data_IF_316989113351
#
_entry.id   IF_316989113351
#
_cell.length_a   1.000
_cell.length_b   1.000
_cell.length_c   1.000
_cell.angle_alpha   90.00
_cell.angle_beta   90.00
_cell.angle_gamma   90.00
#
_symmetry.space_group_name_H-M   'P 1'
#
loop_
_entity.id
_entity.type
_entity.pdbx_description
1 polymer ?
#
# COMPACT_ATOMS: atom_id res chain seq x y z
N UNK A 1 59.71 39.48 -7.38
CA UNK A 1 58.35 40.08 -7.82
C UNK A 1 57.26 39.09 -8.27
N UNK A 2 56.36 38.23 -7.64
CA UNK A 2 54.93 37.67 -8.53
C UNK A 2 54.81 37.61 -9.55
N UNK A 3 54.10 36.25 -9.54
CA UNK A 3 52.66 36.75 -9.65
C UNK A 3 51.48 35.13 -8.64
N UNK A 4 50.78 36.11 -7.96
CA UNK A 4 50.24 35.29 -6.65
C UNK A 4 48.69 35.12 -7.21
N UNK A 5 48.09 35.36 -8.77
CA UNK A 5 46.85 35.64 -8.95
C UNK A 5 46.13 33.91 -9.68
N UNK A 6 47.04 33.42 -9.89
CA UNK A 6 46.42 31.99 -10.55
C UNK A 6 45.72 31.33 -9.55
N UNK A 7 45.96 31.17 -8.06
CA UNK A 7 45.66 30.15 -7.22
C UNK A 7 44.23 30.60 -6.27
N UNK A 8 44.11 31.66 -6.50
CA UNK A 8 42.94 32.56 -5.51
C UNK A 8 41.52 31.79 -6.98
N UNK A 9 41.65 31.63 -8.00
CA UNK A 9 40.83 30.96 -9.27
C UNK A 9 40.63 30.06 -9.23
N UNK A 10 41.64 29.15 -8.73
CA UNK A 10 40.89 27.73 -8.52
C UNK A 10 40.72 27.08 -7.65
N UNK A 11 40.53 28.00 -6.55
CA UNK A 11 39.98 27.93 -5.06
C UNK A 11 38.72 28.17 -5.30
N UNK A 12 38.39 29.68 -6.12
CA UNK A 12 37.16 30.17 -6.22
C UNK A 12 36.07 29.16 -7.08
N UNK A 13 36.53 28.78 -7.93
CA UNK A 13 35.81 27.73 -8.87
C UNK A 13 35.83 26.20 -8.53
N UNK A 14 36.26 25.70 -7.24
CA UNK A 14 35.99 24.73 -6.40
C UNK A 14 34.91 24.82 -5.40
N UNK A 15 34.70 25.89 -5.28
CA UNK A 15 33.81 26.19 -3.97
C UNK A 15 32.35 26.48 -4.67
N UNK A 16 32.59 27.41 -6.16
CA UNK A 16 31.30 27.28 -6.68
C UNK A 16 30.49 25.93 -7.05
N UNK A 17 31.54 25.06 -7.62
CA UNK A 17 31.07 23.74 -7.81
C UNK A 17 30.50 23.21 -6.94
N UNK A 18 31.57 23.18 -5.47
CA UNK A 18 30.53 22.29 -4.18
C UNK A 18 29.58 23.19 -4.12
N UNK A 19 29.25 24.04 -4.47
CA UNK A 19 27.69 25.14 -3.78
C UNK A 19 26.46 24.53 -4.76
N UNK A 20 27.20 24.53 -5.98
CA UNK A 20 25.99 23.58 -7.07
C UNK A 20 25.60 22.05 -6.72
N UNK A 21 26.55 21.62 -6.14
CA UNK A 21 26.32 20.30 -6.11
C UNK A 21 25.58 20.06 -4.46
N UNK A 22 25.60 21.28 -3.74
CA UNK A 22 25.25 20.97 -2.44
C UNK A 22 23.89 21.50 -3.06
N UNK A 23 23.32 22.43 -3.60
CA UNK A 23 21.99 22.84 -4.11
C UNK A 23 21.27 21.90 -4.94
N UNK A 24 22.02 21.12 -5.78
CA UNK A 24 21.56 19.50 -6.34
C UNK A 24 20.72 19.26 -5.76
N UNK A 25 21.80 18.59 -4.94
CA UNK A 25 21.77 17.17 -3.42
C UNK A 25 20.29 18.10 -2.45
N UNK A 26 20.23 18.82 -2.15
CA UNK A 26 18.98 19.73 -1.41
C UNK A 26 17.70 19.77 -2.07
N UNK A 27 17.98 19.76 -3.11
CA UNK A 27 16.83 19.86 -4.55
C UNK A 27 15.94 18.75 -4.60
N UNK A 28 16.96 17.28 -5.28
CA UNK A 28 16.83 15.93 -4.99
C UNK A 28 16.14 15.21 -3.69
N UNK A 29 16.75 16.14 -2.21
CA UNK A 29 15.85 15.43 -1.14
C UNK A 29 14.69 16.33 -1.23
N UNK A 30 14.12 17.62 -2.15
CA UNK A 30 12.98 17.77 -1.56
C UNK A 30 11.71 17.16 -2.92
N UNK A 31 12.45 16.82 -4.00
CA UNK A 31 11.97 16.09 -4.67
C UNK A 31 11.83 14.62 -4.29
N UNK A 32 12.26 14.31 -3.95
CA UNK A 32 11.96 12.61 -3.27
C UNK A 32 11.13 12.51 -1.66
N UNK A 33 11.08 13.92 -0.97
CA UNK A 33 10.23 14.10 -0.05
C UNK A 33 8.75 14.74 -0.66
N UNK A 34 8.73 15.61 -1.43
CA UNK A 34 7.53 14.96 -1.95
C UNK A 34 6.81 14.71 -3.27
N UNK A 35 7.81 13.71 -3.65
CA UNK A 35 7.22 12.16 -4.10
C UNK A 35 6.78 11.26 -3.11
N UNK A 36 7.43 11.09 -2.23
CA UNK A 36 7.17 10.22 -1.11
C UNK A 36 5.73 10.71 -0.15
N UNK A 37 5.28 11.73 -0.38
CA UNK A 37 4.47 12.42 -0.24
C UNK A 37 2.79 12.41 -0.97
N UNK A 38 3.24 12.32 -2.12
CA UNK A 38 2.30 11.87 -3.70
C UNK A 38 2.04 10.47 -3.44
N UNK A 39 3.07 9.89 -3.54
CA UNK A 39 2.60 8.17 -3.55
C UNK A 39 2.59 7.96 -2.17
N UNK A 40 1.29 8.07 -1.66
CA UNK A 40 0.67 7.42 -0.43
C UNK A 40 1.02 6.40 0.14
N UNK A 41 2.05 6.30 0.05
CA UNK A 41 2.06 4.80 0.70
C UNK A 41 1.29 4.36 2.04
N UNK A 42 0.21 4.01 1.88
CA UNK A 42 -0.98 4.17 3.17
C UNK A 42 0.03 2.33 3.50
N UNK A 43 0.95 2.48 4.57
CA UNK A 43 1.39 1.37 5.23
C UNK A 43 0.10 1.82 6.34
N UNK A 44 -0.75 0.96 5.82
CA UNK A 44 -2.05 0.36 7.18
C UNK A 44 -1.83 0.46 8.45
N UNK A 45 -1.44 1.32 9.25
CA UNK A 45 -1.11 1.21 10.80
C UNK A 45 -1.24 -0.37 10.93
N UNK A 46 -0.06 -1.27 11.28
CA UNK A 46 -0.18 -2.21 12.03
C UNK A 46 -0.93 -1.99 13.28
N UNK A 47 -0.79 -0.99 14.16
CA UNK A 47 -1.45 -0.47 14.96
C UNK A 47 -3.22 -0.40 15.06
N UNK A 48 -3.47 -0.60 13.85
CA UNK A 48 -5.25 -0.56 13.98
C UNK A 48 -5.45 -1.58 13.77
N UNK A 49 -4.87 -2.77 13.28
CA UNK A 49 -5.09 -4.35 13.07
C UNK A 49 -4.96 -4.78 14.71
N UNK A 50 -4.00 -4.47 15.57
CA UNK A 50 -3.52 -5.24 16.91
C UNK A 50 -4.26 -4.02 18.12
N UNK A 51 -5.51 -3.69 18.50
CA UNK A 51 -5.90 -3.24 19.41
C UNK A 51 -5.49 -3.87 20.51
N UNK A 52 -5.16 -3.40 21.94
CA UNK A 52 -5.17 -4.11 22.95
C UNK A 52 -5.97 -5.31 23.47
N UNK A 53 -6.59 -6.21 23.34
CA UNK A 53 -7.96 -7.11 23.77
C UNK A 53 -9.00 -6.69 22.26
N UNK A 54 -8.56 -6.04 21.49
CA UNK A 54 -9.77 -5.79 20.26
C UNK A 54 -9.97 -7.06 19.58
N UNK A 55 -11.11 -7.30 19.22
CA UNK A 55 -11.39 -8.79 18.39
C UNK A 55 -10.79 -8.32 16.79
N UNK A 56 -9.91 -9.28 16.33
CA UNK A 56 -9.28 -9.36 14.90
C UNK A 56 -9.89 -9.81 13.72
N UNK A 57 -10.60 -9.40 13.22
CA UNK A 57 -10.99 -9.82 11.59
C UNK A 57 -10.23 -9.94 10.20
N UNK A 58 -9.74 -11.05 10.27
CA UNK A 58 -9.46 -11.50 8.75
C UNK A 58 -9.49 -11.80 7.48
N UNK A 59 -9.82 -11.08 6.50
CA UNK A 59 -10.71 -11.68 5.27
C UNK A 59 -9.63 -12.39 4.55
N UNK A 60 -9.38 -13.56 3.87
CA UNK A 60 -8.32 -14.44 3.35
C UNK A 60 -9.49 -14.83 2.08
N UNK A 61 -8.60 -14.59 1.17
CA UNK A 61 -9.09 -14.95 -0.34
C UNK A 61 -7.66 -15.99 -0.74
N UNK A 62 -8.45 -17.00 -1.28
CA UNK A 62 -7.93 -18.29 -2.40
C UNK A 62 -7.88 -17.41 -3.97
N UNK A 63 -6.70 -17.14 -4.53
CA UNK A 63 -6.92 -16.41 -5.84
C UNK A 63 -6.34 -17.36 -6.82
N UNK A 64 -6.77 -17.55 -8.15
CA UNK A 64 -6.28 -18.10 -8.71
C UNK A 64 -6.24 -17.09 -10.13
N UNK A 65 -4.81 -16.36 -9.88
CA UNK A 65 -4.64 -15.10 -10.92
C UNK A 65 -3.51 -16.18 -12.07
N UNK A 66 -3.99 -15.84 -13.48
CA UNK A 66 -2.95 -16.26 -14.37
C UNK A 66 -2.53 -15.09 -15.33
N UNK A 67 -1.53 -15.29 -16.05
CA UNK A 67 -1.09 -14.19 -16.65
C UNK A 67 -1.77 -13.43 -17.80
N UNK A 68 -2.94 -14.07 -18.22
CA UNK A 68 -4.38 -13.63 -19.23
C UNK A 68 -5.36 -13.14 -18.27
N UNK A 69 -5.41 -13.43 -16.90
CA UNK A 69 -6.37 -13.47 -16.79
C UNK A 69 -6.64 -12.82 -15.25
N UNK A 70 -7.45 -11.73 -15.19
CA UNK A 70 -7.22 -11.21 -13.40
C UNK A 70 -7.73 -12.00 -12.52
N UNK A 71 -7.65 -13.32 -12.71
CA UNK A 71 -8.02 -14.25 -11.62
C UNK A 71 -9.49 -13.59 -10.52
N UNK A 72 -9.85 -14.94 -10.48
CA UNK A 72 -11.49 -15.23 -9.37
C UNK A 72 -10.56 -15.14 -8.17
N UNK A 73 -11.32 -14.63 -6.88
CA UNK A 73 -11.78 -15.55 -5.78
C UNK A 73 -12.16 -16.79 -5.67
N UNK A 74 -11.78 -18.00 -5.40
CA UNK A 74 -12.09 -19.33 -5.49
C UNK A 74 -12.73 -19.91 -3.72
N UNK A 75 -11.85 -19.29 -3.80
CA UNK A 75 -12.14 -19.19 -1.83
C UNK A 75 -11.91 -18.30 -0.33
N UNK A 76 -13.22 -17.88 0.11
CA UNK A 76 -12.85 -17.05 0.98
C UNK A 76 -13.12 -17.44 2.42
N UNK A 77 -12.39 -16.97 3.23
CA UNK A 77 -12.98 -17.17 4.69
C UNK A 77 -12.72 -15.79 5.45
N UNK A 78 -13.77 -15.53 6.33
CA UNK A 78 -13.75 -14.75 7.47
C UNK A 78 -13.01 -15.58 8.62
N UNK A 79 -11.71 -14.61 9.40
CA UNK A 79 -11.23 -15.60 10.21
C UNK A 79 -11.25 -14.44 11.45
N UNK A 80 -11.82 -14.43 12.99
CA UNK A 80 -12.22 -13.71 13.87
C UNK A 80 -11.28 -14.36 15.45
N UNK A 81 -10.43 -13.73 15.45
CA UNK A 81 -9.61 -13.94 17.11
C UNK A 81 -10.14 -13.18 17.45
N UNK A 82 -10.95 -13.68 18.78
CA UNK A 82 -10.91 -12.92 20.11
C UNK A 82 -9.92 -12.76 21.13
N UNK A 83 -9.00 -12.03 21.22
CA UNK A 83 -8.06 -12.24 22.13
C UNK A 83 -8.44 -12.05 23.78
N UNK A 84 -9.45 -11.79 24.01
CA UNK A 84 -10.32 -11.72 25.17
C UNK A 84 -11.05 -13.23 25.77
N UNK A 85 -11.43 -13.67 24.93
CA UNK A 85 -12.36 -15.00 25.00
C UNK A 85 -11.61 -16.28 24.45
N UNK A 86 -10.28 -15.94 24.26
CA UNK A 86 -9.10 -17.00 23.86
C UNK A 86 -9.87 -17.78 22.44
N UNK A 87 -10.96 -17.07 21.89
CA UNK A 87 -11.87 -18.11 20.93
C UNK A 87 -11.47 -17.58 19.30
N UNK A 88 -11.51 -18.48 18.47
CA UNK A 88 -11.21 -18.76 16.88
C UNK A 88 -12.33 -18.77 16.62
N UNK A 89 -12.96 -18.15 16.06
CA UNK A 89 -13.80 -18.51 14.64
C UNK A 89 -13.76 -18.26 13.13
N UNK A 90 -14.07 -19.38 12.78
CA UNK A 90 -13.97 -19.25 11.27
C UNK A 90 -14.94 -19.09 10.03
N UNK A 91 -15.40 -18.23 9.97
CA UNK A 91 -16.60 -18.50 8.57
C UNK A 91 -16.07 -18.60 7.01
N UNK A 92 -16.80 -19.76 6.17
CA UNK A 92 -16.43 -19.88 5.13
C UNK A 92 -17.32 -19.14 3.82
N UNK A 93 -17.07 -18.15 3.31
CA UNK A 93 -18.25 -17.25 1.93
C UNK A 93 -18.49 -18.09 1.16
N UNK A 94 -19.02 -18.94 0.70
CA UNK A 94 -19.30 -19.67 -0.58
C UNK A 94 -19.23 -18.53 -2.11
N UNK A 95 -18.67 -18.78 -2.64
CA UNK A 95 -18.07 -17.60 -3.81
C UNK A 95 -19.20 -17.96 -4.78
N UNK A 96 -20.35 -18.20 -4.83
CA UNK A 96 -21.50 -17.87 -5.59
C UNK A 96 -22.78 -17.45 -4.95
N UNK A 97 -22.34 -16.55 -3.51
CA UNK A 97 -23.15 -16.23 -2.47
C UNK A 97 -23.60 -14.84 -4.19
N UNK A 98 -24.55 -14.38 -4.00
CA UNK A 98 -25.64 -13.13 -4.97
C UNK A 98 -25.25 -12.04 -3.84
N UNK A 99 -24.36 -11.30 -3.55
CA UNK A 99 -24.16 -9.54 -2.83
C UNK A 99 -24.09 -8.68 -3.72
N UNK A 100 -24.97 -7.55 -3.12
CA UNK A 100 -24.41 -6.18 -4.12
C UNK A 100 -23.00 -6.11 -3.89
N UNK A 101 -22.39 -5.86 -5.20
CA UNK A 101 -20.72 -5.14 -5.23
C UNK A 101 -20.98 -3.62 -5.85
N UNK A 102 -20.31 -3.11 -4.85
CA UNK A 102 -20.32 -1.43 -4.84
C UNK A 102 -19.75 -1.18 -6.37
N UNK A 103 -21.05 -0.57 -6.76
CA UNK A 103 -20.74 0.32 -8.43
C UNK A 103 -20.47 -0.86 -9.37
N UNK A 104 -20.93 -2.32 -9.33
CA UNK A 104 -21.49 -3.32 -10.23
C UNK A 104 -22.74 -4.04 -10.37
N UNK A 105 -23.26 -3.76 -9.05
CA UNK A 105 -24.64 -4.21 -8.78
C UNK A 105 -24.49 -5.61 -8.33
N UNK A 106 -25.48 -6.40 -8.46
CA UNK A 106 -25.67 -7.91 -7.68
C UNK A 106 -25.55 -8.71 -8.35
N UNK A 107 -24.47 -9.14 -8.33
CA UNK A 107 -23.57 -10.34 -8.54
C UNK A 107 -23.14 -11.47 -7.51
N UNK A 108 -22.50 -12.37 -8.13
CA UNK A 108 -21.28 -13.75 -7.05
C UNK A 108 -20.50 -12.75 -6.45
N UNK A 109 -20.23 -13.01 -5.44
CA UNK A 109 -19.33 -11.95 -4.29
C UNK A 109 -17.60 -12.28 -5.11
N UNK A 110 -17.29 -13.75 -6.00
CA UNK A 110 -15.99 -13.99 -6.51
C UNK A 110 -16.23 -13.15 -7.43
N UNK A 111 -16.42 -12.48 -8.18
CA UNK A 111 -16.64 -11.09 -9.11
C UNK A 111 -15.99 -10.04 -8.75
N UNK A 112 -16.17 -9.69 -7.55
CA UNK A 112 -16.01 -8.44 -6.66
C UNK A 112 -14.17 -8.35 -6.56
N UNK A 113 -13.59 -10.15 -6.78
CA UNK A 113 -12.03 -9.85 -6.76
C UNK A 113 -11.55 -9.53 -7.98
N UNK A 114 -12.50 -10.32 -9.61
CA UNK A 114 -12.08 -9.97 -10.87
C UNK A 114 -12.08 -8.33 -11.22
N UNK A 115 -13.08 -7.61 -10.26
CA UNK A 115 -13.74 -6.14 -10.82
C UNK A 115 -12.80 -4.94 -10.12
N UNK A 116 -12.08 -5.46 -8.68
CA UNK A 116 -11.34 -4.65 -8.02
C UNK A 116 -10.59 -5.42 -7.15
N UNK A 117 -9.66 -6.39 -7.54
CA UNK A 117 -9.34 -7.44 -7.02
C UNK A 117 -9.64 -7.30 -4.91
N UNK A 118 -8.68 -7.61 -4.35
CA UNK A 118 -8.72 -7.27 -3.17
C UNK A 118 -9.69 -6.58 -2.58
N UNK A 119 -9.18 -5.03 -2.77
CA UNK A 119 -10.07 -3.88 -2.44
C UNK A 119 -11.43 -4.03 -2.50
N UNK A 120 -12.16 -3.79 -3.53
CA UNK A 120 -13.46 -4.07 -3.79
C UNK A 120 -13.90 -5.65 -3.51
N UNK A 121 -13.34 -7.03 -2.74
CA UNK A 121 -13.58 -7.59 -2.43
C UNK A 121 -14.17 -7.81 -0.75
N UNK A 122 -12.76 -6.96 -0.47
CA UNK A 122 -13.18 -6.94 0.96
C UNK A 122 -14.16 -6.02 1.74
N UNK A 123 -14.45 -4.86 1.15
CA UNK A 123 -15.80 -3.78 0.97
C UNK A 123 -17.28 -4.36 0.28
N UNK A 124 -16.93 -5.29 -0.29
CA UNK A 124 -18.33 -6.33 -0.62
C UNK A 124 -18.56 -7.25 0.18
N UNK A 125 -17.42 -7.71 1.02
CA UNK A 125 -17.49 -8.90 2.50
C UNK A 125 -17.93 -7.97 3.68
N UNK A 126 -17.61 -6.30 3.62
CA UNK A 126 -17.92 -5.77 5.01
C UNK A 126 -19.43 -5.51 4.68
N UNK A 127 -20.21 -5.90 3.79
CA UNK A 127 -21.69 -5.39 3.19
C UNK A 127 -22.20 -6.71 3.06
N UNK A 128 -21.92 -8.13 3.46
CA UNK A 128 -22.57 -8.86 3.68
C UNK A 128 -23.16 -8.40 5.25
#
# INVERSE_FOLDING_TARGET
MMPSRKLRQARRKRIERLVIIGLALIMLIAVVYSWSSLMGYRTAPLAGIFSPGGRVNILILGVDERPDDVGRSDTMFLLTINPKTQDVAMLSIPRDTRVSIPGYGYDKINHAYGEGKYKLSLQTAEKL
#
